data_IF_515317719785
#
_entry.id   IF_515317719785
#
_cell.length_a   1.000
_cell.length_b   1.000
_cell.length_c   1.000
_cell.angle_alpha   90.00
_cell.angle_beta   90.00
_cell.angle_gamma   90.00
#
_symmetry.space_group_name_H-M   'P 1'
#
loop_
_entity.id
_entity.type
_entity.pdbx_description
1 polymer ?
#
# COMPACT_ATOMS: atom_id res chain seq x y z
N UNK A 1 12.52 -13.19 0.62
CA UNK A 1 11.07 -13.48 0.15
C UNK A 1 10.62 -11.89 1.66
N UNK A 2 9.75 -11.71 1.29
CA UNK A 2 9.00 -10.71 2.15
C UNK A 2 7.77 -10.54 2.73
N UNK A 3 7.91 -12.23 2.75
CA UNK A 3 6.64 -12.65 3.29
C UNK A 3 6.94 -14.11 3.85
N UNK A 4 8.30 -14.50 5.07
CA UNK A 4 8.51 -15.18 5.27
C UNK A 4 7.51 -16.38 6.09
N UNK A 5 7.45 -17.76 6.44
CA UNK A 5 6.89 -18.23 6.74
C UNK A 5 7.42 -18.79 7.60
N UNK A 6 7.96 -18.81 8.92
CA UNK A 6 8.75 -18.87 10.24
C UNK A 6 8.59 -19.95 11.31
N UNK A 7 7.18 -20.56 10.89
CA UNK A 7 6.93 -21.42 11.30
C UNK A 7 7.76 -22.91 11.29
N UNK A 8 7.97 -24.06 12.66
CA UNK A 8 8.61 -25.11 12.79
C UNK A 8 8.10 -26.22 12.32
N UNK A 9 6.68 -26.44 12.58
CA UNK A 9 5.99 -27.58 12.22
C UNK A 9 4.68 -26.45 11.35
N UNK A 10 4.43 -26.22 9.87
CA UNK A 10 3.57 -25.62 9.55
C UNK A 10 2.04 -26.35 9.09
N UNK A 11 2.08 -27.51 9.59
CA UNK A 11 0.84 -28.74 10.17
C UNK A 11 0.29 -28.03 11.45
N UNK A 12 1.02 -27.36 12.25
CA UNK A 12 0.28 -26.61 13.61
C UNK A 12 -0.72 -25.49 13.18
N UNK A 13 -2.05 -25.80 13.63
CA UNK A 13 -2.78 -24.35 13.36
C UNK A 13 -2.48 -23.44 14.19
N UNK A 14 -2.04 -23.91 15.22
CA UNK A 14 -2.04 -23.04 16.59
C UNK A 14 -0.88 -21.98 16.30
N UNK A 15 0.02 -22.91 15.66
CA UNK A 15 1.35 -21.93 15.60
C UNK A 15 1.80 -20.64 14.87
N UNK A 16 1.89 -19.94 15.93
CA UNK A 16 2.21 -18.15 15.32
C UNK A 16 3.23 -17.98 14.79
N UNK A 17 4.03 -17.28 14.11
CA UNK A 17 5.20 -16.98 13.68
C UNK A 17 5.45 -15.90 12.98
N UNK A 18 5.67 -14.66 13.91
CA UNK A 18 5.46 -13.29 13.48
C UNK A 18 7.15 -12.72 12.98
N UNK A 19 7.20 -12.54 12.11
CA UNK A 19 8.37 -11.67 11.62
C UNK A 19 7.81 -9.85 11.26
N UNK A 20 8.76 -9.21 11.36
CA UNK A 20 8.79 -7.74 11.09
C UNK A 20 9.86 -7.93 9.71
N UNK A 21 9.67 -6.97 8.51
CA UNK A 21 10.37 -7.04 7.36
C UNK A 21 10.44 -5.55 7.31
N UNK A 22 11.80 -5.26 6.85
CA UNK A 22 12.17 -3.72 7.23
C UNK A 22 13.05 -4.08 5.79
N UNK A 23 13.70 -2.22 5.04
CA UNK A 23 14.98 -2.14 4.29
C UNK A 23 14.00 -2.26 2.82
N UNK A 24 12.67 -2.28 2.63
CA UNK A 24 12.20 -2.46 1.28
C UNK A 24 12.83 -1.32 0.26
N UNK A 25 12.68 -1.67 -0.62
CA UNK A 25 13.10 -0.62 -2.03
C UNK A 25 12.29 0.61 -1.71
N UNK A 26 12.63 1.84 -2.34
CA UNK A 26 11.70 2.60 -2.23
C UNK A 26 10.97 2.45 -3.60
N UNK A 27 11.65 2.55 -4.73
CA UNK A 27 11.22 2.21 -5.99
C UNK A 27 11.53 0.62 -6.77
N UNK A 28 10.37 0.67 -7.39
CA UNK A 28 10.90 -0.54 -8.82
C UNK A 28 11.19 0.12 -9.96
N UNK A 29 11.50 -0.40 -10.90
CA UNK A 29 11.51 -0.16 -12.23
C UNK A 29 10.21 -1.29 -13.15
N UNK A 30 9.38 -0.70 -13.64
CA UNK A 30 8.05 -1.33 -14.13
C UNK A 30 8.49 -1.87 -15.33
N UNK A 31 7.60 -2.21 -15.87
CA UNK A 31 8.01 -3.39 -17.72
C UNK A 31 7.70 -2.47 -18.29
N UNK A 32 7.58 -1.35 -18.62
CA UNK A 32 7.27 0.11 -19.66
C UNK A 32 8.38 0.63 -18.93
N UNK A 33 9.35 0.47 -18.08
CA UNK A 33 10.64 0.99 -18.00
C UNK A 33 10.55 2.50 -16.84
N UNK A 34 9.34 2.58 -16.68
CA UNK A 34 8.79 3.62 -15.76
C UNK A 34 9.70 3.34 -14.12
N UNK A 35 9.94 4.17 -13.43
CA UNK A 35 10.21 4.12 -11.71
C UNK A 35 8.80 4.41 -11.58
N UNK A 36 8.61 3.31 -10.37
CA UNK A 36 7.21 3.32 -9.51
C UNK A 36 7.46 3.23 -8.01
N UNK A 37 6.96 3.39 -7.32
CA UNK A 37 7.03 3.25 -5.69
C UNK A 37 6.59 1.97 -5.54
N UNK A 38 7.12 1.26 -4.71
CA UNK A 38 6.88 -0.12 -4.31
C UNK A 38 5.51 -0.40 -3.36
N UNK A 39 5.83 1.00 -2.67
CA UNK A 39 4.60 0.75 -1.30
C UNK A 39 3.75 1.82 -1.97
N UNK A 40 4.30 3.57 -1.47
CA UNK A 40 3.01 4.31 -2.45
C UNK A 40 3.63 5.41 -2.00
N UNK A 41 3.55 6.67 -2.97
CA UNK A 41 4.85 7.96 -3.25
C UNK A 41 4.40 8.46 -1.95
N UNK A 42 4.39 8.60 -0.93
CA UNK A 42 4.55 9.39 0.45
C UNK A 42 5.24 8.64 1.66
N UNK A 43 5.65 7.64 0.88
CA UNK A 43 7.23 6.43 2.02
C UNK A 43 8.06 7.52 1.84
N UNK A 44 8.79 7.93 3.35
CA UNK A 44 9.71 8.63 3.15
C UNK A 44 10.73 7.55 3.06
N UNK A 45 12.35 7.78 2.47
CA UNK A 45 13.69 7.06 1.91
C UNK A 45 14.01 7.13 3.33
N UNK A 46 14.78 6.15 3.59
CA UNK A 46 15.67 5.88 4.15
C UNK A 46 16.53 7.12 4.58
N UNK A 47 16.65 7.73 5.87
CA UNK A 47 17.47 8.49 6.13
C UNK A 47 19.24 8.44 5.50
N UNK A 48 19.24 6.88 5.39
CA UNK A 48 20.93 6.86 5.14
C UNK A 48 20.91 7.14 3.76
N UNK A 49 20.14 6.71 2.94
CA UNK A 49 20.21 6.33 1.44
C UNK A 49 19.36 8.02 0.71
N UNK A 50 19.00 9.36 1.72
CA UNK A 50 18.39 10.11 0.86
C UNK A 50 19.81 11.01 -0.16
N UNK A 51 20.77 10.62 0.06
CA UNK A 51 21.87 11.41 -1.09
C UNK A 51 21.98 10.50 -2.19
N UNK A 52 21.36 9.88 -2.36
CA UNK A 52 21.62 8.72 -3.53
C UNK A 52 19.64 8.71 -4.30
N UNK A 53 18.73 10.13 -3.57
CA UNK A 53 17.87 9.93 -4.54
C UNK A 53 17.48 10.04 -6.01
N UNK A 54 18.46 11.29 -6.43
CA UNK A 54 18.24 11.62 -7.75
C UNK A 54 19.44 10.95 -8.65
N UNK A 55 20.39 10.28 -8.01
CA UNK A 55 21.75 9.77 -8.60
C UNK A 55 21.09 8.14 -8.73
N UNK A 56 20.99 7.95 -7.83
CA UNK A 56 20.19 6.22 -8.09
C UNK A 56 19.10 6.05 -7.06
N UNK A 57 17.91 6.09 -7.45
CA UNK A 57 16.81 6.27 -7.05
C UNK A 57 16.50 4.56 -6.62
N UNK A 58 17.01 3.99 -7.72
CA UNK A 58 16.70 2.25 -7.76
C UNK A 58 17.17 2.09 -6.10
N UNK A 59 18.22 2.14 -6.06
CA UNK A 59 19.12 1.78 -4.41
C UNK A 59 18.63 2.38 -3.23
N UNK A 60 17.61 2.70 -3.32
CA UNK A 60 16.90 4.24 -2.20
C UNK A 60 15.84 3.07 -1.31
N UNK A 61 16.64 2.67 -0.03
CA UNK A 61 15.44 2.11 0.88
C UNK A 61 14.06 2.87 1.26
N UNK A 62 13.06 2.33 0.98
CA UNK A 62 12.26 2.87 1.90
C UNK A 62 11.94 2.34 3.22
N UNK A 63 11.79 4.33 4.26
CA UNK A 63 11.16 3.55 5.54
C UNK A 63 9.86 3.19 5.52
N UNK A 64 9.61 2.19 5.26
CA UNK A 64 8.69 1.07 5.39
C UNK A 64 8.60 0.14 6.05
N UNK A 65 7.81 -0.86 6.58
CA UNK A 65 7.41 -1.27 7.13
C UNK A 65 6.58 -2.58 7.10
N UNK A 66 6.90 -4.33 6.96
CA UNK A 66 5.64 -5.10 6.72
C UNK A 66 5.76 -6.16 8.11
N UNK A 67 4.36 -6.12 8.45
CA UNK A 67 4.07 -7.24 9.87
C UNK A 67 3.81 -8.62 9.07
N UNK A 68 4.69 -9.82 9.13
CA UNK A 68 4.07 -10.92 8.36
C UNK A 68 3.50 -12.38 9.97
N UNK A 69 2.74 -12.49 9.19
CA UNK A 69 2.30 -13.80 9.69
C UNK A 69 2.35 -15.14 9.22
N UNK A 70 3.04 -16.31 9.86
CA UNK A 70 2.85 -17.30 8.87
C UNK A 70 3.33 -17.43 7.56
N UNK A 71 3.94 -16.46 6.79
CA UNK A 71 3.82 -16.29 5.40
C UNK A 71 2.99 -15.43 4.75
N UNK A 72 1.56 -14.54 5.38
CA UNK A 72 1.26 -14.09 5.11
C UNK A 72 1.47 -12.32 5.86
N UNK A 73 1.33 -11.37 4.84
CA UNK A 73 1.71 -10.05 4.98
C UNK A 73 0.10 -9.75 5.79
N UNK A 74 -0.09 -9.29 7.36
CA UNK A 74 -1.04 -9.21 7.75
C UNK A 74 -1.40 -7.52 8.12
N UNK A 75 -0.23 -7.21 8.03
CA UNK A 75 -0.13 -5.23 8.02
C UNK A 75 1.13 -4.47 7.35
N UNK A 76 0.86 -3.62 6.78
CA UNK A 76 2.06 -2.76 6.15
C UNK A 76 1.78 -1.28 6.44
N UNK A 77 3.06 -0.67 6.40
CA UNK A 77 3.08 0.99 6.92
C UNK A 77 4.37 1.50 6.75
N UNK A 78 4.70 2.72 6.61
CA UNK A 78 5.57 3.46 6.59
C UNK A 78 5.41 5.13 7.28
N UNK A 79 7.02 5.36 7.52
CA UNK A 79 7.18 6.78 7.64
C UNK A 79 7.01 7.96 6.71
N UNK A 80 6.22 8.69 6.73
CA UNK A 80 5.67 9.39 5.86
C UNK A 80 6.16 10.51 5.50
N UNK A 81 6.61 11.17 4.74
CA UNK A 81 7.17 12.49 3.86
C UNK A 81 6.31 13.80 4.58
N UNK A 82 6.77 14.58 5.00
CA UNK A 82 6.14 15.73 5.58
C UNK A 82 6.67 16.89 5.51
N UNK A 83 7.77 17.01 4.17
CA UNK A 83 8.11 18.05 3.44
C UNK A 83 8.00 18.29 1.98
N UNK A 84 7.70 19.78 2.11
CA UNK A 84 7.39 19.78 0.48
C UNK A 84 8.05 19.66 -0.34
N UNK A 85 9.09 19.97 -0.20
CA UNK A 85 10.77 19.97 -1.16
C UNK A 85 11.01 18.57 -0.82
N UNK A 86 10.95 17.68 -0.23
CA UNK A 86 11.20 16.15 -0.69
C UNK A 86 10.28 15.46 -1.57
N UNK A 87 8.50 15.77 -1.10
CA UNK A 87 7.60 15.05 -1.62
C UNK A 87 7.77 15.70 -3.09
N UNK A 88 8.10 16.93 -3.37
CA UNK A 88 8.14 17.40 -4.58
C UNK A 88 9.31 16.58 -5.53
N UNK A 89 10.97 15.96 -4.93
CA UNK A 89 11.53 15.03 -5.52
C UNK A 89 11.10 13.90 -5.94
N UNK A 90 10.39 13.36 -5.01
CA UNK A 90 9.53 12.03 -5.25
C UNK A 90 9.00 12.19 -6.50
N UNK A 91 7.65 12.80 -6.36
CA UNK A 91 6.87 12.70 -7.43
C UNK A 91 7.74 13.01 -8.79
N UNK A 92 8.71 13.91 -8.95
CA UNK A 92 9.77 14.18 -10.35
C UNK A 92 10.50 13.31 -10.79
N UNK A 93 10.83 12.02 -9.59
CA UNK A 93 11.64 10.82 -10.16
C UNK A 93 10.27 9.84 -10.47
N UNK A 94 8.92 9.91 -10.21
CA UNK A 94 8.06 9.35 -10.29
C UNK A 94 7.46 9.46 -11.64
N UNK A 95 8.16 10.60 -12.59
CA UNK A 95 7.83 11.25 -13.70
C UNK A 95 6.70 11.99 -13.85
N UNK A 96 6.17 12.56 -12.75
CA UNK A 96 4.66 13.36 -12.57
C UNK A 96 5.79 15.14 -13.36
N UNK A 97 4.81 16.11 -14.21
CA UNK A 97 5.26 17.07 -14.23
C UNK A 97 4.85 18.19 -13.02
N UNK A 98 5.21 19.20 -13.04
CA UNK A 98 4.76 20.27 -11.88
C UNK A 98 3.44 20.83 -12.11
N UNK A 99 2.74 20.84 -13.14
CA UNK A 99 1.01 21.28 -13.50
C UNK A 99 0.34 19.99 -12.83
N UNK A 100 1.11 18.55 -12.95
CA UNK A 100 -0.12 16.96 -12.70
C UNK A 100 0.54 17.02 -11.19
N UNK A 101 1.54 17.22 -10.28
CA UNK A 101 1.76 17.23 -9.21
C UNK A 101 0.63 18.15 -8.86
N UNK A 102 0.35 19.88 -9.08
CA UNK A 102 -0.29 20.84 -8.25
C UNK A 102 -1.89 20.15 -8.64
N UNK A 103 -2.04 19.79 -9.72
CA UNK A 103 -3.18 19.35 -9.54
C UNK A 103 -3.76 18.23 -9.08
N UNK A 104 -3.13 17.41 -8.72
CA UNK A 104 -3.17 16.34 -7.85
C UNK A 104 -3.19 16.26 -6.88
N UNK A 105 -2.10 16.78 -5.97
CA UNK A 105 -1.80 17.00 -4.98
C UNK A 105 -1.33 18.07 -4.30
N UNK A 106 -1.61 19.42 -5.29
CA UNK A 106 -1.51 20.95 -4.52
C UNK A 106 -1.87 21.34 -3.22
N UNK A 107 -3.16 20.63 -2.89
CA UNK A 107 -3.91 20.69 -1.45
C UNK A 107 -3.13 19.98 -0.65
N UNK A 108 -2.59 18.48 -0.60
CA UNK A 108 -1.40 18.43 0.63
C UNK A 108 -0.30 19.04 0.65
N UNK A 109 0.67 19.40 -0.31
CA UNK A 109 1.60 19.61 -0.43
C UNK A 109 1.63 21.20 0.48
N UNK A 110 0.63 21.72 0.04
CA UNK A 110 0.23 23.47 0.64
C UNK A 110 0.27 22.76 2.49
N UNK A 111 -0.68 22.01 2.50
CA UNK A 111 -0.90 21.18 4.03
C UNK A 111 0.46 21.35 4.91
N UNK A 112 1.93 20.52 3.80
CA UNK A 112 3.17 20.28 4.70
C UNK A 112 3.86 22.02 4.94
N UNK A 113 3.48 23.02 4.59
CA UNK A 113 3.78 24.43 4.88
C UNK A 113 3.33 24.74 5.74
N UNK A 114 2.51 24.27 6.54
CA UNK A 114 1.81 24.76 7.84
C UNK A 114 2.54 23.73 8.69
N UNK A 115 3.90 23.41 9.12
CA UNK A 115 4.81 22.64 9.92
C UNK A 115 3.81 21.66 10.19
N UNK A 116 3.49 20.55 9.22
CA UNK A 116 3.52 19.13 9.54
C UNK A 116 4.29 17.98 10.15
N UNK A 117 3.75 17.68 10.77
CA UNK A 117 4.88 17.07 12.10
C UNK A 117 5.00 15.62 11.55
N UNK A 118 6.50 15.24 12.11
CA UNK A 118 6.76 13.70 11.63
C UNK A 118 5.61 12.58 11.68
N UNK A 119 5.02 12.25 10.39
CA UNK A 119 4.12 10.99 11.27
C UNK A 119 4.49 9.61 10.27
N UNK A 120 4.04 8.55 11.05
CA UNK A 120 3.73 7.46 10.38
C UNK A 120 2.51 6.60 10.43
N UNK A 121 2.17 5.50 9.58
CA UNK A 121 1.19 4.63 10.69
C UNK A 121 1.38 3.09 9.87
N UNK A 122 0.46 2.79 9.95
CA UNK A 122 0.11 1.27 9.32
C UNK A 122 -1.52 0.97 9.07
N UNK A 123 -1.82 -0.05 7.88
CA UNK A 123 -3.25 -0.43 7.99
C UNK A 123 -3.14 -2.06 8.14
N UNK A 124 -3.33 -2.50 9.09
CA UNK A 124 -3.44 -4.02 9.23
C UNK A 124 -5.13 -4.80 8.32
N UNK A 125 -4.26 -5.69 7.71
CA UNK A 125 -5.63 -6.74 7.09
C UNK A 125 -6.22 -7.33 7.76
N UNK A 126 -7.53 -6.54 8.67
CA UNK A 126 -8.25 -7.42 8.80
C UNK A 126 -8.82 -8.82 8.90
N UNK A 127 -9.40 -8.53 8.07
CA UNK A 127 -10.16 -10.07 7.00
C UNK A 127 -8.86 -10.88 7.06
N UNK A 128 -7.55 -10.94 6.93
CA UNK A 128 -6.56 -11.90 7.10
C UNK A 128 -5.88 -11.96 8.24
N UNK A 129 -6.48 -11.51 9.19
CA UNK A 129 -6.20 -11.56 10.38
C UNK A 129 -6.83 -12.69 10.86
N UNK A 130 -8.18 -12.11 11.09
CA UNK A 130 -9.25 -13.50 11.07
C UNK A 130 -9.50 -14.11 10.85
N UNK A 131 -8.94 -14.49 9.46
CA UNK A 131 -8.56 -15.91 8.54
C UNK A 131 -7.86 -16.95 9.46
N UNK A 132 -6.52 -15.94 9.53
CA UNK A 132 -6.11 -16.99 10.00
C UNK A 132 -5.89 -17.35 11.77
N UNK A 133 -6.68 -16.67 12.14
CA UNK A 133 -7.17 -16.96 13.57
C UNK A 133 -8.23 -17.86 14.02
N UNK A 134 -9.06 -17.97 12.99
CA UNK A 134 -9.81 -18.41 12.71
C UNK A 134 -9.76 -20.02 12.01
N UNK A 135 -8.35 -20.59 11.49
CA UNK A 135 -7.48 -21.60 10.59
C UNK A 135 -8.07 -21.86 9.43
N UNK A 136 -8.32 -20.72 8.75
CA UNK A 136 -9.39 -20.96 7.35
C UNK A 136 -8.21 -20.24 6.17
N UNK A 137 -8.56 -21.04 5.05
CA UNK A 137 -7.95 -20.90 3.85
C UNK A 137 -7.52 -19.40 3.19
N UNK A 138 -9.37 -18.73 3.59
CA UNK A 138 -10.50 -17.53 2.28
C UNK A 138 -10.66 -16.92 3.55
N UNK A 139 -10.34 -15.72 3.17
CA UNK A 139 -10.99 -14.36 3.95
C UNK A 139 -12.65 -14.24 3.53
N UNK A 140 -12.89 -14.82 2.73
CA UNK A 140 -14.28 -14.92 2.24
C UNK A 140 -14.93 -15.91 3.46
N UNK A 141 -14.43 -16.77 4.25
CA UNK A 141 -15.18 -17.79 5.37
C UNK A 141 -14.53 -16.86 6.31
N UNK A 142 -14.37 -15.24 6.53
CA UNK A 142 -14.53 -14.74 7.78
C UNK A 142 -15.41 -13.01 6.74
N UNK A 143 -16.12 -13.31 5.82
CA UNK A 143 -16.66 -11.80 5.34
C UNK A 143 -17.50 -12.55 5.46
N UNK A 144 -19.21 -11.91 5.93
CA UNK A 144 -20.61 -12.21 5.81
C UNK A 144 -20.96 -13.00 4.77
N UNK A 145 -21.00 -11.62 3.81
CA UNK A 145 -21.57 -11.77 2.33
C UNK A 145 -20.05 -11.43 1.56
N UNK A 146 -19.27 -12.15 0.96
CA UNK A 146 -18.10 -12.20 0.18
C UNK A 146 -18.09 -11.65 -1.07
N UNK A 147 -17.53 -11.24 -1.88
CA UNK A 147 -17.59 -10.86 -3.69
C UNK A 147 -16.53 -12.05 -3.96
N UNK A 148 -17.41 -12.86 -5.32
CA UNK A 148 -16.71 -13.56 -6.09
C UNK A 148 -15.51 -12.83 -6.50
N UNK A 149 -13.84 -13.35 -7.14
CA UNK A 149 -12.83 -12.69 -7.98
C UNK A 149 -13.53 -12.03 -9.50
N UNK A 150 -14.77 -12.20 -9.70
CA UNK A 150 -14.84 -11.18 -10.93
C UNK A 150 -15.82 -9.81 -9.83
N UNK A 151 -15.64 -9.91 -9.01
CA UNK A 151 -16.23 -9.06 -7.90
C UNK A 151 -17.79 -9.11 -8.18
N UNK A 152 -18.37 -9.89 -8.18
CA UNK A 152 -20.20 -10.46 -8.08
C UNK A 152 -20.48 -10.38 -6.50
N UNK A 153 -21.58 -10.39 -7.13
CA UNK A 153 -22.57 -10.87 -5.40
C UNK A 153 -23.88 -11.67 -5.95
N UNK A 154 -23.33 -12.90 -6.10
CA UNK A 154 -24.59 -13.88 -6.21
C UNK A 154 -25.11 -13.90 -5.86
N UNK A 155 -26.00 -13.54 -4.19
CA UNK A 155 -27.30 -13.54 -3.25
C UNK A 155 -27.76 -12.45 -3.97
N UNK A 156 -27.07 -11.17 -3.90
CA UNK A 156 -27.73 -10.04 -4.38
C UNK A 156 -27.90 -9.55 -6.20
N UNK A 157 -27.15 -10.81 -6.66
CA UNK A 157 -26.81 -10.38 -8.18
C UNK A 157 -26.37 -9.03 -8.56
N UNK A 158 -25.24 -8.45 -7.77
CA UNK A 158 -25.00 -7.46 -7.99
C UNK A 158 -22.94 -7.59 -8.85
N UNK A 159 -22.68 -6.55 -9.37
CA UNK A 159 -23.43 -5.32 -10.00
C UNK A 159 -24.25 -5.75 -10.89
N UNK A 160 -25.65 -4.85 -10.84
CA UNK A 160 -26.82 -5.00 -12.08
C UNK A 160 -26.52 -3.59 -12.69
N UNK A 161 -27.92 -3.58 -13.74
CA UNK A 161 -28.01 -2.35 -14.46
C UNK A 161 -28.78 -1.45 -13.28
N UNK A 162 -28.74 -0.44 -13.82
CA UNK A 162 -28.74 1.39 -13.66
C UNK A 162 -29.96 1.48 -14.52
N UNK A 163 -30.99 2.63 -14.12
CA UNK A 163 -31.97 3.28 -14.88
C UNK A 163 -31.54 4.78 -15.50
N UNK A 164 -31.32 4.47 -16.76
CA UNK A 164 -31.45 5.21 -17.78
C UNK A 164 -30.88 7.11 -17.27
N UNK A 165 -32.49 7.04 -16.39
CA UNK A 165 -32.75 8.39 -16.17
C UNK A 165 -31.48 8.73 -14.72
N UNK A 166 -31.36 8.13 -14.15
CA UNK A 166 -29.93 7.97 -12.84
C UNK A 166 -29.10 8.04 -13.70
N UNK A 167 -28.65 7.75 -14.75
CA UNK A 167 -27.10 7.96 -15.06
C UNK A 167 -27.25 9.58 -15.76
N UNK A 168 -28.21 10.03 -16.37
CA UNK A 168 -28.75 11.30 -17.32
C UNK A 168 -28.17 12.32 -15.76
N UNK A 169 -28.84 12.07 -14.39
CA UNK A 169 -29.14 12.60 -13.36
C UNK A 169 -27.43 13.03 -12.94
N UNK A 170 -26.56 12.19 -12.66
CA UNK A 170 -25.03 12.06 -12.94
C UNK A 170 -24.18 12.92 -13.66
N UNK A 171 -25.00 12.75 -15.07
CA UNK A 171 -24.25 13.42 -16.17
C UNK A 171 -22.98 12.34 -16.71
N UNK A 172 -23.57 10.96 -16.57
CA UNK A 172 -22.90 9.71 -17.08
C UNK A 172 -23.27 9.03 -18.56
#
# INVERSE_FOLDING_TARGET
TDKPDLRKNPADQDELAFALVIDFPMFEKGADGAIQPVHHPFTTPNPEDISKLESDPLAVRAWSYDIVLNGYEISSGSIRIHERELQNRVFKILGLSDEAIQKKFGHMLEAFEYDAPPHGGFAPGIDRIAMILAGERSISEVIAFPKTGAARDPMMGAPSEIDPQQLKELGL
#
